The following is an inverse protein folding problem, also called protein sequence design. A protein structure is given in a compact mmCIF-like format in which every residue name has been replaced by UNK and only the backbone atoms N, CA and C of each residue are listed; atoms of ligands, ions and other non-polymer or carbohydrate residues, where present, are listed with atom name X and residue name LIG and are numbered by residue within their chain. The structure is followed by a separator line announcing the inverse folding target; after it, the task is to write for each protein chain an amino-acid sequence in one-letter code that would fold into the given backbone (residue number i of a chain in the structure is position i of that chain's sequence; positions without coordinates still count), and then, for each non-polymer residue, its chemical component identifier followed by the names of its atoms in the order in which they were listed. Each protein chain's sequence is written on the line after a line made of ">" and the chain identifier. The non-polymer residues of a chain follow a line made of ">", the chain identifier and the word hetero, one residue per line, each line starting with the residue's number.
data_IF_166926091702
#
_entry.id   IF_166926091702
#
_cell.length_a   1.000
_cell.length_b   1.000
_cell.length_c   1.000
_cell.angle_alpha   90.00
_cell.angle_beta   90.00
_cell.angle_gamma   90.00
#
_symmetry.space_group_name_H-M   'P 1'
#
loop_
_entity.id
_entity.type
_entity.pdbx_description
1 polymer ?
#
# COMPACT_ATOMS: atom_id res chain seq x y z
N UNK A 1 16.41 -2.56 23.15
CA UNK A 1 16.00 -3.69 24.36
C UNK A 1 17.42 -4.82 24.64
N UNK A 2 18.38 -5.06 24.02
CA UNK A 2 19.65 -5.44 24.63
C UNK A 2 20.53 -4.77 25.49
N UNK A 3 20.79 -3.17 25.05
CA UNK A 3 21.12 -2.41 26.09
C UNK A 3 20.09 -1.83 27.86
N UNK A 4 19.11 -2.30 27.49
CA UNK A 4 18.33 -2.48 28.77
C UNK A 4 17.50 -3.92 29.66
N UNK A 5 18.47 -4.59 28.66
CA UNK A 5 18.16 -6.36 29.46
C UNK A 5 16.72 -6.36 29.32
N UNK A 6 16.04 -6.44 28.70
CA UNK A 6 14.71 -6.43 28.47
C UNK A 6 14.67 -7.78 27.77
N UNK A 7 13.65 -8.72 28.51
CA UNK A 7 13.16 -10.21 26.88
C UNK A 7 12.58 -9.22 26.02
N UNK A 8 12.44 -10.13 25.16
CA UNK A 8 11.42 -9.68 23.90
C UNK A 8 10.52 -11.14 23.89
N UNK A 9 9.16 -10.61 23.71
CA UNK A 9 8.44 -11.62 23.12
C UNK A 9 7.75 -11.12 21.90
N UNK A 10 7.60 -11.49 20.64
CA UNK A 10 7.35 -11.63 19.78
C UNK A 10 5.94 -11.74 20.06
N UNK A 11 4.71 -11.09 19.64
CA UNK A 11 3.32 -11.45 19.35
C UNK A 11 2.90 -11.03 17.88
N UNK A 12 1.29 -11.42 17.43
CA UNK A 12 0.91 -10.61 15.98
C UNK A 12 0.51 -9.72 15.77
N UNK A 13 0.31 -8.70 16.76
CA UNK A 13 0.33 -7.33 16.82
C UNK A 13 0.68 -6.20 17.53
N UNK A 14 0.20 -5.08 17.36
CA UNK A 14 1.16 -4.25 18.07
C UNK A 14 -0.13 -3.93 19.44
N UNK A 15 -1.07 -3.48 18.51
CA UNK A 15 -2.36 -3.11 19.58
C UNK A 15 -2.60 -4.14 20.48
N UNK A 16 -2.65 -5.66 19.58
CA UNK A 16 -3.59 -6.77 20.88
C UNK A 16 -2.04 -6.83 21.85
N UNK A 17 -0.88 -6.43 21.91
CA UNK A 17 0.22 -6.29 22.81
C UNK A 17 -0.31 -5.44 24.01
N UNK A 18 -0.59 -4.18 23.37
CA UNK A 18 -1.09 -3.00 24.47
C UNK A 18 -2.61 -3.52 25.36
N UNK A 19 -3.68 -4.27 24.57
CA UNK A 19 -4.55 -4.74 24.92
C UNK A 19 -4.49 -5.37 26.27
N UNK A 20 -3.49 -6.63 25.88
CA UNK A 20 -2.92 -7.70 26.90
C UNK A 20 -2.10 -7.21 28.11
N UNK A 21 -1.25 -6.58 28.07
CA UNK A 21 -0.83 -5.51 29.35
C UNK A 21 -1.25 -4.53 29.76
N UNK A 22 -2.93 -3.87 29.30
CA UNK A 22 -3.62 -3.18 30.25
C UNK A 22 -4.44 -4.31 30.85
N UNK A 23 -4.79 -5.42 30.34
CA UNK A 23 -5.63 -6.22 31.02
C UNK A 23 -4.75 -7.26 32.10
N UNK A 24 -3.63 -7.20 31.96
CA UNK A 24 -2.56 -8.47 32.94
C UNK A 24 -2.15 -6.83 34.00
N UNK A 25 -2.34 -5.92 33.66
CA UNK A 25 -1.40 -5.11 34.98
C UNK A 25 -0.11 -5.31 35.49
N UNK A 26 0.26 -6.11 34.71
CA UNK A 26 1.82 -6.54 35.42
C UNK A 26 2.32 -5.35 34.75
N UNK A 27 3.21 -4.66 36.06
CA UNK A 27 4.40 -3.71 35.98
C UNK A 27 5.19 -3.59 35.06
N UNK A 28 5.96 -5.07 35.18
CA UNK A 28 6.89 -5.49 34.49
C UNK A 28 7.07 -6.12 33.04
N UNK A 29 6.23 -5.24 32.46
CA UNK A 29 5.61 -5.70 30.83
C UNK A 29 5.02 -4.84 30.39
N UNK A 30 6.07 -4.34 29.08
CA UNK A 30 5.11 -3.07 28.62
C UNK A 30 5.03 -3.31 26.88
N UNK A 31 4.55 -2.84 26.20
CA UNK A 31 4.64 -3.13 24.61
C UNK A 31 4.93 -2.13 23.84
N UNK A 32 5.49 -2.25 22.74
CA UNK A 32 5.97 -1.23 21.63
C UNK A 32 4.48 -1.23 20.65
N UNK A 33 4.14 -0.05 21.05
CA UNK A 33 2.40 -0.06 20.27
C UNK A 33 2.38 1.64 19.74
N UNK A 34 0.84 1.89 19.20
CA UNK A 34 1.12 3.65 18.83
C UNK A 34 0.86 3.97 20.16
N UNK A 35 1.03 5.33 19.93
CA UNK A 35 -0.13 6.23 21.19
C UNK A 35 -1.19 6.78 21.32
N UNK A 36 -1.88 6.44 20.34
CA UNK A 36 -3.59 5.90 20.73
C UNK A 36 -4.02 4.19 20.96
N UNK A 37 -2.99 3.43 21.21
CA UNK A 37 -3.14 2.42 21.66
C UNK A 37 -2.94 2.60 23.05
N UNK A 38 -2.08 3.68 23.65
CA UNK A 38 -2.09 3.70 25.21
C UNK A 38 -3.11 4.59 25.59
N UNK A 39 -3.58 5.74 24.71
CA UNK A 39 -4.93 5.92 24.89
C UNK A 39 -6.29 5.57 25.10
N UNK A 40 -6.63 4.56 24.08
CA UNK A 40 -7.81 3.55 24.50
C UNK A 40 -7.73 2.78 25.73
N UNK A 41 -6.45 1.87 25.86
CA UNK A 41 -5.86 0.70 26.42
C UNK A 41 -5.69 1.00 28.01
N UNK A 42 -5.92 2.65 28.54
CA UNK A 42 -5.49 3.70 29.58
C UNK A 42 -3.63 3.40 29.86
N UNK A 43 -2.89 2.89 29.35
CA UNK A 43 -1.36 3.07 29.32
C UNK A 43 -0.78 4.02 29.36
N UNK A 44 0.49 4.37 30.25
CA UNK A 44 1.07 5.45 30.49
C UNK A 44 2.28 4.92 28.73
N UNK A 45 2.88 6.14 28.60
CA UNK A 45 3.40 6.01 27.01
C UNK A 45 4.84 6.56 28.16
N UNK A 46 5.50 5.55 28.29
CA UNK A 46 7.20 5.71 29.21
C UNK A 46 8.15 5.96 27.74
N UNK A 47 8.77 5.68 26.80
CA UNK A 47 8.87 6.79 25.64
C UNK A 47 8.54 6.99 24.50
N UNK A 48 8.45 7.91 23.42
CA UNK A 48 8.06 7.94 22.57
C UNK A 48 9.26 7.86 21.05
N UNK A 49 8.79 8.03 19.98
CA UNK A 49 9.65 7.78 18.84
C UNK A 49 10.75 6.70 19.40
N UNK A 50 10.16 5.64 19.54
CA UNK A 50 11.50 4.41 19.27
C UNK A 50 11.39 3.99 18.19
N UNK A 51 10.96 4.07 16.97
CA UNK A 51 11.14 3.46 15.72
C UNK A 51 12.67 3.60 15.38
N UNK A 52 12.96 2.13 14.65
CA UNK A 52 14.64 2.12 14.33
C UNK A 52 15.12 2.93 13.55
N UNK A 53 14.13 3.59 12.26
CA UNK A 53 13.65 4.63 11.06
C UNK A 53 12.82 5.58 11.35
N UNK A 54 13.54 7.05 10.93
CA UNK A 54 12.79 7.82 10.76
C UNK A 54 11.84 7.97 9.92
N UNK A 55 10.50 7.92 9.48
CA UNK A 55 9.80 8.27 8.18
C UNK A 55 9.11 6.83 7.47
N UNK A 56 9.07 5.56 9.07
CA UNK A 56 8.69 4.80 8.52
C UNK A 56 6.53 4.89 8.41
N UNK A 57 6.66 4.74 7.17
CA UNK A 57 5.02 5.23 7.06
C UNK A 57 4.32 3.68 6.38
N UNK A 58 2.96 3.41 6.73
CA UNK A 58 2.40 2.36 6.94
C UNK A 58 1.36 2.83 5.91
N UNK A 59 0.98 2.78 4.88
CA UNK A 59 -0.43 3.00 3.64
C UNK A 59 -1.24 1.76 3.79
N UNK A 60 -2.80 2.70 4.52
CA UNK A 60 -4.20 2.01 5.01
C UNK A 60 -5.10 2.23 3.59
N UNK A 61 -5.54 1.59 2.77
CA UNK A 61 -6.35 1.37 1.77
C UNK A 61 -7.93 1.52 2.53
N UNK A 62 -8.70 2.40 2.18
CA UNK A 62 -10.30 2.23 2.57
C UNK A 62 -10.93 1.31 1.25
N UNK A 63 -11.18 0.15 1.71
CA UNK A 63 -11.89 -0.52 0.78
C UNK A 63 -13.59 -0.92 0.82
N UNK A 64 -14.28 -0.55 -0.03
CA UNK A 64 -15.65 -1.24 -0.60
C UNK A 64 -16.16 -1.68 -1.51
N UNK A 65 -17.61 -2.15 -1.57
CA UNK A 65 -18.10 -2.76 -3.33
C UNK A 65 -18.87 -1.49 -3.74
N UNK A 66 -19.00 -0.52 -3.29
CA UNK A 66 -19.63 1.02 -4.02
C UNK A 66 -18.95 1.74 -3.75
N UNK A 67 -17.71 1.92 -3.89
CA UNK A 67 -16.70 3.22 -3.99
C UNK A 67 -16.58 4.27 -4.64
N UNK A 68 -17.64 5.45 -4.80
CA UNK A 68 -17.53 6.57 -6.42
C UNK A 68 -15.80 6.56 -6.44
N UNK A 69 -15.96 6.82 -7.61
CA UNK A 69 -14.39 7.47 -7.82
C UNK A 69 -14.72 9.09 -7.88
N UNK A 70 -13.34 9.92 -7.13
CA UNK A 70 -13.53 11.41 -6.66
C UNK A 70 -13.49 11.27 -8.27
N UNK A 71 -13.92 12.61 -8.67
CA UNK A 71 -13.99 13.72 -9.97
C UNK A 71 -12.42 14.40 -9.99
N UNK A 72 -12.50 13.95 -11.86
CA UNK A 72 -11.54 14.85 -11.70
C UNK A 72 -11.10 16.14 -11.82
N UNK A 73 -10.52 16.70 -10.60
CA UNK A 73 -10.09 18.27 -10.06
C UNK A 73 -8.85 18.51 -10.76
N UNK A 74 -7.99 19.44 -10.00
CA UNK A 74 -6.97 19.99 -10.00
C UNK A 74 -5.94 19.42 -8.86
N UNK A 75 -5.80 18.36 -8.70
CA UNK A 75 -5.24 17.21 -7.48
C UNK A 75 -4.45 16.44 -7.52
N UNK A 76 -3.71 15.70 -6.93
CA UNK A 76 -3.11 14.39 -7.38
C UNK A 76 -3.92 13.45 -7.01
N UNK A 77 -3.69 12.43 -7.78
CA UNK A 77 -4.34 10.94 -7.51
C UNK A 77 -3.54 10.07 -7.54
N UNK A 78 -3.95 8.72 -7.50
CA UNK A 78 -3.16 7.52 -7.63
C UNK A 78 -4.40 6.73 -8.12
N UNK A 79 -4.29 5.88 -9.54
CA UNK A 79 -4.72 5.01 -9.85
C UNK A 79 -4.35 3.60 -9.98
N UNK A 80 -5.09 2.60 -8.85
CA UNK A 80 -4.63 1.12 -8.65
C UNK A 80 -5.30 0.48 -9.62
N UNK A 81 -4.29 -0.86 -10.20
CA UNK A 81 -5.41 -1.25 -11.16
C UNK A 81 -4.47 -2.81 -11.09
N UNK A 82 -5.72 -3.93 -12.08
CA UNK A 82 -4.98 -5.16 -11.39
C UNK A 82 -4.80 -5.65 -13.49
N UNK A 83 -3.79 -6.12 -13.60
CA UNK A 83 -3.64 -6.52 -15.01
C UNK A 83 -3.11 -8.19 -14.99
N UNK A 84 -3.39 -8.99 -16.27
CA UNK A 84 -2.81 -9.89 -16.62
C UNK A 84 -2.12 -9.98 -18.06
N UNK A 85 -1.04 -10.20 -18.42
CA UNK A 85 -0.82 -10.63 -19.12
C UNK A 85 -1.33 -11.93 -20.63
N UNK A 86 -0.51 -11.56 -21.58
CA UNK A 86 -0.60 -12.61 -22.39
C UNK A 86 0.68 -13.50 -22.20
N UNK A 87 0.41 -14.57 -22.17
CA UNK A 87 2.19 -15.21 -22.22
C UNK A 87 3.27 -15.37 -23.41
N UNK A 88 4.03 -14.05 -23.20
CA UNK A 88 4.88 -13.59 -24.73
C UNK A 88 6.17 -13.38 -24.14
N UNK A 89 7.31 -13.78 -25.10
CA UNK A 89 8.95 -12.69 -24.86
C UNK A 89 8.28 -11.36 -24.24
N UNK A 90 9.05 -11.14 -23.38
CA UNK A 90 9.24 -9.16 -23.43
C UNK A 90 7.84 -8.91 -23.12
N UNK A 91 6.53 -9.10 -22.64
CA UNK A 91 5.23 -8.74 -22.53
C UNK A 91 5.38 -7.79 -21.58
N UNK A 92 5.79 -7.80 -20.40
CA UNK A 92 5.82 -6.75 -19.73
C UNK A 92 6.44 -5.61 -20.13
N UNK A 93 7.71 -5.75 -20.03
CA UNK A 93 8.18 -4.60 -21.13
C UNK A 93 7.70 -4.14 -21.93
N UNK A 94 7.14 -4.43 -22.80
CA UNK A 94 6.20 -3.93 -24.03
C UNK A 94 4.82 -3.26 -23.31
N UNK A 95 4.20 -3.89 -22.34
CA UNK A 95 3.47 -3.43 -21.78
C UNK A 95 2.91 -2.26 -21.00
N UNK A 96 4.29 -1.97 -20.17
CA UNK A 96 4.97 -0.75 -19.98
C UNK A 96 5.22 0.38 -20.39
N UNK A 97 5.52 -0.23 -21.71
CA UNK A 97 5.84 1.34 -23.06
C UNK A 97 5.20 2.45 -22.58
N UNK A 98 3.30 2.17 -22.74
CA UNK A 98 2.96 3.43 -22.80
C UNK A 98 2.76 4.66 -21.58
N UNK A 99 3.48 3.61 -20.29
CA UNK A 99 3.28 4.53 -19.45
C UNK A 99 4.61 5.85 -19.71
N UNK A 100 5.71 5.12 -19.98
CA UNK A 100 6.90 5.74 -20.48
C UNK A 100 6.86 6.81 -21.18
N UNK A 101 6.12 6.36 -22.63
CA UNK A 101 5.84 7.38 -23.65
C UNK A 101 5.19 8.54 -23.35
N UNK A 102 3.92 8.27 -22.70
CA UNK A 102 2.96 9.07 -22.04
C UNK A 102 2.90 10.05 -20.44
N UNK A 103 4.81 9.81 -20.19
CA UNK A 103 4.83 9.92 -18.98
C UNK A 103 4.48 10.11 -17.77
N UNK A 104 3.60 9.02 -17.33
CA UNK A 104 2.74 8.39 -16.46
C UNK A 104 3.67 7.63 -15.60
N UNK A 105 3.75 8.00 -14.10
CA UNK A 105 4.61 7.58 -13.19
C UNK A 105 3.65 6.27 -12.86
N UNK A 106 4.92 4.46 -12.52
CA UNK A 106 4.37 3.39 -11.42
C UNK A 106 5.26 3.89 -10.37
N UNK A 107 3.97 4.14 -9.07
CA UNK A 107 4.34 3.37 -7.85
C UNK A 107 4.63 2.22 -7.36
N UNK A 108 3.85 1.54 -7.57
CA UNK A 108 3.81 0.59 -7.43
C UNK A 108 3.82 -0.86 -8.75
N UNK A 109 4.52 -1.99 -8.90
CA UNK A 109 4.27 -2.79 -9.62
C UNK A 109 5.19 -4.03 -8.78
N UNK A 110 3.57 -4.77 -8.60
CA UNK A 110 3.85 -6.55 -7.70
C UNK A 110 3.31 -7.31 -8.42
N UNK A 111 3.92 -8.55 -8.88
CA UNK A 111 3.06 -9.41 -8.96
C UNK A 111 2.90 -10.79 -8.28
N UNK A 112 1.67 -11.21 -8.34
CA UNK A 112 0.89 -12.38 -7.32
C UNK A 112 0.87 -13.48 -8.71
N UNK A 113 1.55 -14.97 -8.20
CA UNK A 113 1.30 -16.64 -9.10
C UNK A 113 -0.61 -16.21 -9.10
N UNK A 114 -0.90 -16.83 -10.26
CA UNK A 114 -2.41 -17.31 -10.71
C UNK A 114 -2.37 -18.43 -9.41
N UNK A 115 -3.15 -18.70 -9.15
CA UNK A 115 -3.59 -19.86 -8.61
C UNK A 115 -4.00 -21.30 -9.67
N UNK A 116 -2.89 -22.21 -8.90
CA UNK A 116 -2.80 -23.85 -9.27
C UNK A 116 -1.74 -23.25 -11.26
N UNK A 117 -1.24 -22.43 -11.62
CA UNK A 117 -0.44 -21.61 -12.47
C UNK A 117 1.00 -21.49 -11.73
N UNK A 118 1.73 -22.00 -13.03
CA UNK A 118 3.57 -21.51 -12.70
C UNK A 118 3.52 -20.59 -13.49
N UNK A 119 3.01 -20.16 -15.16
CA UNK A 119 3.29 -19.23 -16.00
C UNK A 119 2.29 -18.22 -16.00
N UNK A 120 1.68 -17.82 -15.33
CA UNK A 120 0.65 -17.13 -15.12
C UNK A 120 0.78 -16.06 -13.70
N UNK A 121 0.75 -14.55 -13.72
CA UNK A 121 0.68 -13.85 -13.25
C UNK A 121 -0.18 -12.79 -13.39
N UNK A 122 -0.62 -12.84 -11.91
CA UNK A 122 -1.55 -10.83 -11.85
C UNK A 122 -0.43 -10.06 -11.78
N UNK A 123 -0.40 -8.89 -11.91
CA UNK A 123 0.40 -7.65 -11.99
C UNK A 123 -0.68 -6.48 -11.24
N UNK A 124 -0.48 -6.31 -9.80
CA UNK A 124 -1.28 -5.03 -9.69
C UNK A 124 -0.21 -3.98 -9.21
N UNK A 125 -0.78 -2.57 -9.94
CA UNK A 125 -0.03 -1.84 -10.31
C UNK A 125 -0.80 -0.37 -9.43
N UNK A 126 0.24 0.60 -9.23
CA UNK A 126 -0.26 1.86 -8.66
C UNK A 126 0.46 3.36 -9.73
N UNK A 127 -0.29 3.78 -10.23
CA UNK A 127 0.03 4.94 -11.15
C UNK A 127 -0.24 6.32 -10.42
N UNK A 128 0.46 7.26 -10.80
CA UNK A 128 0.18 8.51 -10.53
C UNK A 128 -0.66 9.69 -11.65
N UNK A 129 -1.88 9.48 -11.16
CA UNK A 129 -2.92 10.18 -11.98
C UNK A 129 -4.29 9.90 -11.84
N UNK A 130 -5.27 10.63 -12.27
CA UNK A 130 -6.66 10.09 -12.35
C UNK A 130 -7.01 9.38 -13.59
N UNK A 131 -7.59 8.42 -14.16
CA UNK A 131 -8.05 7.72 -15.10
C UNK A 131 -8.62 8.52 -16.33
N UNK A 132 -9.43 9.94 -16.36
CA UNK A 132 -9.87 10.42 -16.94
C UNK A 132 -8.60 11.38 -17.71
N UNK A 133 -7.64 11.74 -17.07
CA UNK A 133 -6.09 12.37 -17.64
C UNK A 133 -6.23 11.47 -18.74
N UNK A 134 -6.07 12.59 -19.75
CA UNK A 134 -5.74 11.65 -21.27
C UNK A 134 -4.25 11.12 -21.21
N UNK A 135 -3.54 11.34 -20.69
CA UNK A 135 -2.17 10.62 -20.27
C UNK A 135 -2.28 9.41 -19.82
N UNK A 136 -2.85 9.14 -18.78
CA UNK A 136 -3.67 8.09 -18.18
C UNK A 136 -4.27 6.92 -19.02
N UNK A 137 -5.82 7.77 -19.83
CA UNK A 137 -6.22 7.16 -20.68
C UNK A 137 -5.57 6.29 -22.00
N UNK A 138 -4.73 7.28 -22.26
CA UNK A 138 -3.25 6.28 -23.78
C UNK A 138 -2.97 5.53 -22.70
N UNK A 139 -2.41 5.55 -21.99
CA UNK A 139 -1.48 4.71 -21.14
C UNK A 139 -1.87 3.29 -20.97
N UNK A 140 -3.37 3.59 -20.56
CA UNK A 140 -4.24 1.98 -20.11
C UNK A 140 -4.50 1.81 -21.31
N UNK A 141 -4.85 2.18 -22.08
CA UNK A 141 -5.47 1.61 -23.35
C UNK A 141 -4.22 0.92 -24.18
N UNK A 142 -3.10 1.34 -24.59
CA UNK A 142 -1.78 0.95 -24.76
C UNK A 142 -1.80 -0.62 -24.21
N UNK A 143 -1.58 -0.59 -22.56
CA UNK A 143 -1.49 -2.09 -21.60
C UNK A 143 -2.45 -2.70 -22.11
N UNK A 144 -3.76 -2.31 -22.51
CA UNK A 144 -5.20 -3.19 -22.55
C UNK A 144 -4.27 -4.11 -23.86
N UNK A 145 -3.84 -3.77 -24.74
CA UNK A 145 -3.78 -4.13 -26.06
C UNK A 145 -2.42 -5.53 -25.69
N UNK A 146 -2.05 -5.60 -24.78
CA UNK A 146 -0.91 -6.50 -24.19
C UNK A 146 -1.96 -7.65 -23.27
N UNK A 147 -2.69 -7.01 -22.47
CA UNK A 147 -3.70 -8.04 -21.50
C UNK A 147 -4.36 -8.87 -22.28
N UNK A 148 -4.75 -9.78 -21.21
CA UNK A 148 -5.76 -10.81 -20.98
C UNK A 148 -7.00 -10.84 -20.35
N UNK A 149 -6.01 -10.17 -19.36
CA UNK A 149 -7.02 -9.28 -18.25
C UNK A 149 -6.80 -8.19 -17.57
N UNK A 150 -7.66 -7.16 -17.28
CA UNK A 150 -7.27 -5.87 -17.16
C UNK A 150 -8.17 -5.13 -16.31
N UNK A 151 -8.39 -4.12 -14.83
CA UNK A 151 -9.13 -4.47 -13.95
C UNK A 151 -8.74 -2.92 -13.28
N UNK A 152 -9.46 -1.92 -13.53
CA UNK A 152 -9.54 -0.80 -12.36
C UNK A 152 -9.74 -1.06 -10.99
N UNK A 153 -9.19 -0.77 -10.15
CA UNK A 153 -9.32 -1.39 -8.49
C UNK A 153 -10.16 -0.50 -8.34
N UNK A 154 -9.75 1.45 -8.23
CA UNK A 154 -9.80 2.60 -8.08
C UNK A 154 -9.09 3.38 -8.10
N UNK A 155 -9.62 4.88 -7.94
CA UNK A 155 -9.04 5.95 -8.28
C UNK A 155 -9.52 6.55 -6.62
N UNK A 156 -8.48 6.89 -6.29
CA UNK A 156 -8.39 8.26 -5.14
C UNK A 156 -7.58 9.26 -5.00
N UNK A 157 -7.56 9.64 -4.01
CA UNK A 157 -6.89 11.73 -4.06
C UNK A 157 -5.30 10.92 -3.06
N UNK A 158 -4.41 11.28 -3.57
CA UNK A 158 -3.02 10.95 -3.24
C UNK A 158 -3.06 11.70 -1.63
N UNK A 159 -2.31 11.25 -0.65
CA UNK A 159 -2.56 12.02 0.82
C UNK A 159 -1.39 13.00 0.82
N UNK A 160 -1.65 13.99 1.44
CA UNK A 160 -0.89 14.97 1.22
C UNK A 160 1.00 14.85 1.75
N UNK A 161 1.02 13.86 2.65
CA UNK A 161 2.17 12.79 3.12
C UNK A 161 3.41 12.26 1.90
N UNK A 162 2.22 12.22 0.79
CA UNK A 162 3.14 12.25 -0.46
C UNK A 162 3.90 13.05 -1.01
N UNK A 163 3.09 14.20 -1.19
CA UNK A 163 3.88 15.22 -1.93
C UNK A 163 5.09 16.27 -0.99
N UNK A 164 5.57 15.69 -0.41
CA UNK A 164 6.69 16.48 0.88
C UNK A 164 8.26 15.42 0.59
N UNK A 165 8.33 14.78 -0.98
CA UNK A 165 9.45 14.33 -1.37
C UNK A 165 10.16 15.70 -2.19
#
# INVERSE_FOLDING_TARGET
>A
IKDNKLAEHIRADTAGSAEMISKKKDIKQSAIASSLSAEIYGLEVIKKNIENETGNLTRFLVMGKNISQPEFKNKTYITSFLFKLKSKPAALYQSLGGFAINGVNLTKLQSYPEKNSFDSYFFLCDLDGHIEDPKVQKSLEELGLHCEDFHVLGVFEADSLRQNK
#
